data_IF_965798375732
#
_entry.id   IF_965798375732
#
_cell.length_a   1.000
_cell.length_b   1.000
_cell.length_c   1.000
_cell.angle_alpha   90.00
_cell.angle_beta   90.00
_cell.angle_gamma   90.00
#
_symmetry.space_group_name_H-M   'P 1'
#
loop_
_entity.id
_entity.type
_entity.pdbx_description
1 polymer ?
#
# COMPACT_ATOMS: atom_id res chain seq x y z
N UNK A 1 -1.51 36.79 -54.31
CA UNK A 1 -2.44 36.75 -56.12
C UNK A 1 -1.99 37.58 -56.84
N UNK A 2 -1.93 37.65 -58.17
CA UNK A 2 -1.95 36.17 -59.11
C UNK A 2 -1.02 36.03 -59.91
N UNK A 3 -0.47 35.20 -61.23
CA UNK A 3 -1.92 34.59 -61.83
C UNK A 3 -1.00 33.39 -62.26
N UNK A 4 -2.25 32.44 -62.73
CA UNK A 4 -2.10 31.32 -63.89
C UNK A 4 -2.62 31.62 -64.98
N UNK A 5 -2.00 30.60 -66.09
CA UNK A 5 -2.55 30.42 -66.98
C UNK A 5 -1.23 30.01 -68.08
N UNK A 6 -0.84 29.14 -68.73
CA UNK A 6 -1.84 28.72 -70.11
C UNK A 6 -1.83 27.08 -70.74
N UNK A 7 -1.95 26.12 -70.58
CA UNK A 7 -1.85 24.56 -71.58
C UNK A 7 -2.05 24.97 -72.56
N UNK A 8 -1.33 23.95 -73.34
CA UNK A 8 -2.33 23.23 -74.99
C UNK A 8 -0.82 22.56 -75.58
N UNK A 9 -0.46 21.52 -75.19
CA UNK A 9 -1.18 20.52 -76.39
C UNK A 9 -0.68 20.47 -78.35
N UNK A 10 -0.02 19.01 -78.44
CA UNK A 10 -0.28 18.59 -79.08
C UNK A 10 1.13 17.94 -79.72
N UNK A 11 1.12 16.31 -80.41
CA UNK A 11 1.65 15.51 -81.23
C UNK A 11 2.98 15.79 -82.21
N UNK A 12 3.84 14.54 -82.29
CA UNK A 12 3.93 13.84 -83.34
C UNK A 12 4.83 12.58 -83.36
N UNK A 13 4.09 11.72 -83.58
CA UNK A 13 4.48 10.13 -84.71
C UNK A 13 5.93 9.44 -83.88
N UNK A 14 5.88 8.66 -83.68
CA UNK A 14 6.16 7.08 -84.31
C UNK A 14 6.54 6.09 -83.92
N UNK A 15 5.87 4.79 -83.99
CA UNK A 15 5.76 3.58 -84.27
C UNK A 15 7.46 2.96 -83.83
N UNK A 16 8.05 1.83 -83.62
CA UNK A 16 7.10 0.34 -83.10
C UNK A 16 7.68 -0.28 -82.12
N UNK A 17 7.19 -1.29 -81.97
CA UNK A 17 8.23 -2.91 -81.22
C UNK A 17 7.18 -2.81 -80.00
N UNK A 18 6.79 -4.13 -80.65
CA UNK A 18 6.46 -5.47 -79.64
C UNK A 18 7.43 -5.40 -77.98
N UNK A 19 6.97 -5.50 -76.88
CA UNK A 19 6.91 -6.98 -75.98
C UNK A 19 5.97 -6.92 -74.81
N UNK A 20 5.12 -8.09 -74.88
CA UNK A 20 4.09 -8.75 -74.07
C UNK A 20 4.92 -9.33 -73.14
N UNK A 21 5.23 -8.66 -71.77
CA UNK A 21 5.91 -9.41 -70.35
C UNK A 21 6.01 -7.96 -69.52
N UNK A 22 5.01 -7.67 -69.14
CA UNK A 22 4.93 -6.93 -67.70
C UNK A 22 3.50 -7.19 -66.72
N UNK A 23 2.47 -7.70 -67.22
CA UNK A 23 1.42 -8.30 -66.50
C UNK A 23 1.87 -9.11 -64.79
N UNK A 24 2.57 -10.65 -65.20
CA UNK A 24 2.67 -11.11 -64.17
C UNK A 24 3.71 -10.56 -63.22
N UNK A 25 4.14 -9.38 -62.92
CA UNK A 25 5.42 -8.91 -62.13
C UNK A 25 4.29 -8.20 -60.99
N UNK A 26 3.64 -7.49 -60.91
CA UNK A 26 2.62 -7.12 -60.16
C UNK A 26 1.66 -7.65 -59.23
N UNK A 27 1.24 -8.52 -59.18
CA UNK A 27 0.56 -9.89 -59.12
C UNK A 27 1.85 -10.62 -57.56
N UNK A 28 2.45 -10.55 -58.11
CA UNK A 28 3.36 -11.34 -57.39
C UNK A 28 3.85 -10.23 -55.75
N UNK A 29 4.08 -9.34 -56.25
CA UNK A 29 4.45 -8.25 -55.08
C UNK A 29 3.44 -7.82 -53.93
N UNK A 30 2.03 -8.67 -54.49
CA UNK A 30 0.83 -8.39 -53.62
C UNK A 30 0.75 -9.27 -52.64
N UNK A 31 0.87 -10.71 -53.02
CA UNK A 31 0.76 -12.00 -53.19
C UNK A 31 1.93 -11.72 -52.04
N UNK A 32 3.52 -11.39 -51.55
CA UNK A 32 4.17 -12.13 -51.26
C UNK A 32 4.33 -10.82 -50.04
N UNK A 33 3.40 -9.65 -50.17
CA UNK A 33 3.22 -8.27 -49.05
C UNK A 33 2.12 -8.94 -48.22
N UNK A 34 1.23 -10.00 -48.69
CA UNK A 34 -0.16 -10.40 -47.98
C UNK A 34 0.59 -11.64 -46.98
N UNK A 35 1.46 -12.45 -48.21
CA UNK A 35 1.99 -13.80 -47.12
C UNK A 35 2.94 -13.07 -45.94
N UNK A 36 3.65 -11.86 -46.39
CA UNK A 36 4.50 -11.20 -45.38
C UNK A 36 4.12 -10.99 -44.13
N UNK A 37 2.80 -10.13 -44.23
CA UNK A 37 1.86 -10.06 -43.14
C UNK A 37 1.05 -10.91 -42.54
N UNK A 38 0.57 -11.95 -43.26
CA UNK A 38 0.14 -13.18 -42.61
C UNK A 38 0.83 -13.56 -41.81
N UNK A 39 2.62 -14.14 -42.12
CA UNK A 39 3.65 -14.37 -41.31
C UNK A 39 3.95 -13.58 -40.12
N UNK A 40 4.05 -12.43 -40.43
CA UNK A 40 4.46 -11.50 -39.72
C UNK A 40 3.38 -11.70 -38.00
N UNK A 41 1.74 -11.60 -38.50
CA UNK A 41 0.79 -12.00 -37.37
C UNK A 41 0.93 -13.51 -36.94
N UNK A 42 1.35 -14.35 -37.60
CA UNK A 42 1.25 -15.98 -37.31
C UNK A 42 2.41 -15.53 -36.24
N UNK A 43 3.89 -14.93 -36.45
CA UNK A 43 4.72 -14.75 -35.48
C UNK A 43 4.54 -13.95 -34.43
N UNK A 44 3.82 -12.87 -34.41
CA UNK A 44 3.06 -12.09 -33.37
C UNK A 44 2.60 -13.00 -32.42
N UNK A 45 1.34 -14.00 -33.11
CA UNK A 45 0.84 -14.76 -32.39
C UNK A 45 1.05 -16.04 -31.63
N UNK A 46 2.53 -16.57 -32.06
CA UNK A 46 2.92 -17.27 -31.58
C UNK A 46 4.17 -17.03 -30.37
N UNK A 47 4.72 -16.08 -30.79
CA UNK A 47 5.45 -15.14 -29.38
C UNK A 47 4.55 -14.88 -28.56
N UNK A 48 3.37 -14.35 -28.71
CA UNK A 48 2.10 -14.28 -27.71
C UNK A 48 1.88 -15.40 -27.01
N UNK A 49 1.35 -16.44 -27.70
CA UNK A 49 1.09 -17.76 -26.84
C UNK A 49 2.34 -18.66 -26.32
N UNK A 50 3.68 -18.45 -26.39
CA UNK A 50 4.65 -18.80 -26.33
C UNK A 50 4.79 -18.05 -24.68
N UNK A 51 4.66 -16.81 -24.74
CA UNK A 51 4.96 -15.56 -23.54
C UNK A 51 3.57 -16.19 -22.28
N UNK A 52 2.50 -16.14 -23.01
CA UNK A 52 1.43 -16.80 -22.20
C UNK A 52 1.50 -18.10 -21.71
N UNK A 53 1.99 -19.23 -21.92
CA UNK A 53 2.09 -20.20 -21.97
C UNK A 53 3.61 -20.54 -21.04
N UNK A 54 4.53 -20.04 -21.20
CA UNK A 54 5.99 -20.50 -20.25
C UNK A 54 5.25 -19.56 -19.04
N UNK A 55 4.28 -17.92 -18.92
CA UNK A 55 3.85 -17.44 -17.90
C UNK A 55 3.22 -18.79 -17.02
N UNK A 56 1.94 -19.42 -17.83
CA UNK A 56 0.65 -20.43 -17.21
C UNK A 56 2.01 -21.51 -16.32
N UNK A 57 3.05 -21.83 -17.31
CA UNK A 57 3.90 -23.01 -16.66
C UNK A 57 4.75 -22.92 -15.30
N UNK A 58 5.12 -21.50 -15.14
CA UNK A 58 6.14 -20.99 -14.41
C UNK A 58 4.98 -20.85 -13.31
N UNK A 59 3.69 -20.26 -13.40
CA UNK A 59 2.82 -20.07 -12.29
C UNK A 59 2.10 -21.54 -11.78
N UNK A 60 1.89 -22.31 -12.42
CA UNK A 60 2.13 -23.72 -11.84
C UNK A 60 3.27 -24.12 -11.05
N UNK A 61 3.81 -23.89 -11.18
CA UNK A 61 5.28 -24.75 -11.24
C UNK A 61 5.66 -23.84 -9.14
N UNK A 62 5.08 -22.74 -9.34
CA UNK A 62 5.10 -21.65 -8.07
C UNK A 62 4.10 -21.96 -7.40
N UNK A 63 3.00 -22.11 -8.07
CA UNK A 63 1.99 -22.70 -6.82
C UNK A 63 2.05 -24.04 -6.47
N UNK A 64 2.82 -25.10 -7.17
CA UNK A 64 3.21 -26.53 -6.39
C UNK A 64 4.14 -26.10 -5.55
N UNK A 65 5.23 -25.21 -5.89
CA UNK A 65 6.21 -25.49 -4.63
C UNK A 65 5.39 -24.41 -3.16
N UNK A 66 4.96 -23.67 -3.60
CA UNK A 66 3.78 -22.77 -2.71
C UNK A 66 2.79 -24.09 -1.75
N UNK A 67 2.11 -24.97 -2.44
CA UNK A 67 1.26 -26.47 -1.60
C UNK A 67 2.86 -26.89 -1.13
N UNK A 68 3.39 -27.18 -1.74
CA UNK A 68 4.40 -28.30 -0.98
C UNK A 68 5.08 -27.76 0.17
N UNK A 69 5.32 -26.16 0.15
CA UNK A 69 6.20 -25.56 1.48
C UNK A 69 4.91 -25.75 2.64
N UNK A 70 3.95 -25.25 2.06
CA UNK A 70 2.63 -24.74 3.06
C UNK A 70 1.90 -26.51 3.91
N UNK A 71 2.50 -27.24 3.22
CA UNK A 71 2.16 -28.81 3.58
C UNK A 71 2.90 -29.26 4.24
N UNK A 72 4.21 -29.34 4.18
CA UNK A 72 5.54 -29.39 4.61
C UNK A 72 5.39 -28.47 6.60
N UNK A 73 4.90 -27.03 6.21
CA UNK A 73 5.01 -26.18 7.56
C UNK A 73 3.65 -27.20 8.30
N UNK A 74 2.82 -27.38 7.41
CA UNK A 74 1.81 -27.99 8.19
C UNK A 74 2.09 -29.20 8.84
N UNK A 75 2.70 -30.30 8.38
CA UNK A 75 3.19 -31.38 9.33
C UNK A 75 4.17 -31.54 9.92
N UNK A 76 4.95 -30.49 10.07
CA UNK A 76 5.51 -29.96 11.28
C UNK A 76 4.63 -29.22 12.48
N UNK A 77 4.15 -28.14 12.21
CA UNK A 77 3.11 -27.82 13.01
C UNK A 77 2.17 -28.79 13.97
N UNK A 78 1.81 -30.04 12.76
CA UNK A 78 0.85 -31.12 13.43
C UNK A 78 1.63 -32.09 14.48
N UNK A 79 2.90 -32.28 13.67
CA UNK A 79 3.96 -33.06 14.84
C UNK A 79 4.40 -32.17 15.90
N UNK A 80 4.38 -30.62 16.07
CA UNK A 80 4.95 -30.24 17.45
C UNK A 80 3.59 -30.52 18.51
N UNK A 81 2.40 -30.04 17.71
CA UNK A 81 0.77 -29.84 18.46
C UNK A 81 0.86 -31.95 19.19
N UNK A 82 1.50 -32.63 18.37
CA UNK A 82 1.51 -33.77 18.94
C UNK A 82 2.07 -34.19 20.24
N UNK A 83 3.75 -33.51 19.83
CA UNK A 83 4.72 -34.04 20.86
C UNK A 83 4.48 -33.00 22.43
N UNK A 84 3.93 -31.43 22.08
CA UNK A 84 3.97 -30.44 23.14
C UNK A 84 2.14 -29.86 24.28
N UNK A 85 1.66 -31.17 22.83
CA UNK A 85 -0.07 -31.09 23.36
C UNK A 85 -0.76 -30.13 23.46
N UNK A 86 -0.02 -28.80 23.57
CA UNK A 86 -0.45 -27.69 23.92
C UNK A 86 -0.97 -27.04 23.02
N UNK A 87 -0.15 -26.58 21.37
CA UNK A 87 -0.21 -26.39 20.30
C UNK A 87 -1.33 -26.67 19.62
N UNK A 88 -2.16 -25.68 19.49
CA UNK A 88 -3.34 -25.53 17.90
C UNK A 88 -2.79 -25.64 16.74
N UNK A 89 -2.91 -26.52 15.99
CA UNK A 89 -1.90 -26.96 14.46
C UNK A 89 -2.71 -25.96 13.61
N UNK A 90 -1.94 -25.16 12.90
CA UNK A 90 -1.99 -24.27 11.85
C UNK A 90 -2.49 -24.70 10.80
N UNK A 91 -3.91 -24.31 9.82
CA UNK A 91 -4.56 -25.18 8.71
C UNK A 91 -3.69 -25.02 8.08
N UNK A 92 -3.52 -26.35 6.63
CA UNK A 92 -2.43 -25.96 5.67
C UNK A 92 -3.29 -25.07 4.53
N UNK A 93 -4.50 -24.28 4.96
CA UNK A 93 -5.06 -23.49 3.91
C UNK A 93 -4.57 -22.28 4.65
N UNK A 94 -4.22 -21.91 5.92
CA UNK A 94 -3.63 -20.47 6.33
C UNK A 94 -2.14 -20.27 6.07
N UNK A 95 -1.59 -22.01 6.10
CA UNK A 95 0.15 -21.37 6.00
C UNK A 95 0.64 -21.06 4.04
N UNK A 96 -0.92 -21.94 2.96
CA UNK A 96 -0.72 -21.60 1.84
C UNK A 96 -1.04 -19.20 1.78
N UNK A 97 -1.84 -19.65 2.23
CA UNK A 97 -2.50 -18.10 2.01
C UNK A 97 -1.50 -16.95 2.59
N UNK A 98 -0.88 -17.14 4.08
CA UNK A 98 0.22 -16.69 4.18
C UNK A 98 1.14 -16.14 3.43
N UNK A 99 1.59 -17.16 2.74
CA UNK A 99 2.77 -17.34 1.74
C UNK A 99 2.37 -16.36 0.38
N UNK A 100 1.31 -16.70 -0.15
CA UNK A 100 0.96 -16.61 -1.52
C UNK A 100 0.23 -15.19 -1.71
N UNK A 101 -0.55 -14.77 -0.17
CA UNK A 101 -1.45 -13.30 -0.50
C UNK A 101 -0.04 -12.31 -0.66
N UNK A 102 0.80 -12.59 0.58
CA UNK A 102 1.72 -11.31 1.37
C UNK A 102 2.73 -11.42 -0.42
N UNK A 103 2.85 -12.70 -0.45
CA UNK A 103 3.58 -12.90 -1.84
C UNK A 103 3.43 -11.85 -3.18
N UNK A 104 2.00 -12.28 -3.77
CA UNK A 104 1.65 -11.63 -4.64
C UNK A 104 1.72 -10.04 -4.40
N UNK A 105 0.84 -9.47 -3.24
CA UNK A 105 1.11 -8.09 -3.02
C UNK A 105 2.53 -7.22 -2.85
N UNK A 106 3.47 -8.14 -2.02
CA UNK A 106 4.67 -7.18 -2.23
C UNK A 106 5.51 -6.74 -3.51
N UNK A 107 5.27 -8.40 -4.44
CA UNK A 107 5.27 -8.43 -6.00
C UNK A 107 4.97 -7.54 -6.65
N UNK A 108 3.53 -7.20 -6.30
CA UNK A 108 2.67 -6.05 -7.10
C UNK A 108 3.27 -4.65 -6.54
N UNK A 109 3.26 -4.72 -5.62
CA UNK A 109 3.87 -3.27 -4.46
C UNK A 109 5.05 -3.01 -5.48
N UNK A 110 6.13 -4.02 -5.19
CA UNK A 110 7.40 -3.75 -6.26
C UNK A 110 7.15 -3.23 -8.00
N UNK A 111 6.57 -3.94 -8.45
CA UNK A 111 6.47 -3.86 -9.71
C UNK A 111 5.67 -2.11 -10.35
N UNK A 112 4.73 -1.75 -9.09
CA UNK A 112 3.91 -0.28 -9.22
C UNK A 112 5.08 0.23 -8.69
N UNK A 113 6.29 0.32 -8.36
CA UNK A 113 7.16 1.64 -7.95
C UNK A 113 6.44 1.91 -6.05
N UNK A 114 5.40 1.21 -5.06
CA UNK A 114 5.07 1.32 -4.34
C UNK A 114 5.92 0.90 -2.81
N UNK A 115 6.57 0.22 -3.48
CA UNK A 115 7.84 -0.54 -2.43
C UNK A 115 9.42 -0.58 -3.60
N UNK A 116 10.33 -0.58 -2.28
CA UNK A 116 11.66 -0.57 -2.62
C UNK A 116 12.07 -2.18 -2.46
N UNK A 117 12.88 -2.77 -3.28
CA UNK A 117 13.46 -4.19 -2.96
C UNK A 117 13.61 -4.35 -1.09
N UNK A 118 13.61 -3.37 -0.35
CA UNK A 118 13.64 -3.95 1.23
C UNK A 118 12.70 -4.04 1.66
N UNK A 119 11.57 -2.73 1.38
CA UNK A 119 10.12 -2.52 1.55
C UNK A 119 9.79 -3.59 1.25
N UNK A 120 9.60 -4.26 0.16
CA UNK A 120 9.09 -5.35 -0.34
C UNK A 120 9.48 -6.85 0.19
N UNK A 121 10.35 -7.04 0.57
CA UNK A 121 10.77 -7.97 1.86
C UNK A 121 10.27 -7.78 3.44
N UNK A 122 10.18 -6.66 3.62
CA UNK A 122 9.86 -6.60 4.90
C UNK A 122 8.42 -6.73 5.10
N UNK A 123 7.76 -6.04 3.31
CA UNK A 123 6.24 -6.21 3.83
C UNK A 123 6.15 -7.92 3.46
N UNK A 124 6.94 -8.13 3.08
CA UNK A 124 6.99 -10.42 3.17
C UNK A 124 6.49 -10.65 4.36
N UNK A 125 7.29 -10.06 5.15
CA UNK A 125 7.54 -10.41 6.60
C UNK A 125 6.69 -10.47 7.21
N UNK A 126 6.17 -9.30 7.61
CA UNK A 126 5.01 -8.63 8.33
C UNK A 126 3.61 -9.12 7.64
N UNK A 127 3.25 -9.00 6.12
CA UNK A 127 2.31 -9.48 5.90
C UNK A 127 2.43 -11.11 6.40
N UNK A 128 3.32 -11.68 6.06
CA UNK A 128 3.18 -13.29 5.93
C UNK A 128 2.84 -13.63 8.22
N UNK A 129 3.44 -12.67 9.01
CA UNK A 129 3.03 -12.83 10.56
C UNK A 129 1.96 -12.63 10.75
N UNK A 130 1.42 -11.34 10.29
CA UNK A 130 -0.33 -10.66 10.06
C UNK A 130 -1.25 -11.97 9.72
N UNK A 131 -0.89 -12.29 8.59
CA UNK A 131 -2.14 -13.43 7.75
C UNK A 131 -2.24 -15.35 8.39
N UNK A 132 -0.61 -15.07 9.33
CA UNK A 132 -0.97 -16.57 10.10
C UNK A 132 -1.29 -16.19 11.17
N UNK A 133 -1.54 -14.88 12.18
CA UNK A 133 -1.95 -14.83 13.16
C UNK A 133 -3.75 -14.40 13.32
N UNK A 134 -3.81 -13.28 12.72
CA UNK A 134 -5.64 -13.69 12.40
C UNK A 134 -5.39 -12.48 10.74
N UNK A 135 -6.64 -13.32 9.77
CA UNK A 135 -7.01 -12.37 8.45
C UNK A 135 -7.22 -11.60 8.64
N UNK A 136 -7.93 -10.67 10.35
CA UNK A 136 -8.36 -9.48 10.37
C UNK A 136 -7.77 -8.45 10.15
N UNK A 137 -6.19 -8.90 11.18
CA UNK A 137 -4.92 -8.17 11.21
C UNK A 137 -4.42 -8.05 9.47
N UNK A 138 -4.13 -8.56 8.97
CA UNK A 138 -3.79 -8.45 7.20
C UNK A 138 -4.85 -8.04 6.39
N UNK A 139 -6.06 -7.81 6.92
CA UNK A 139 -6.95 -7.64 5.99
C UNK A 139 -7.02 -5.90 6.14
N UNK A 140 -6.63 -5.88 7.53
CA UNK A 140 -6.39 -4.02 7.80
C UNK A 140 -5.41 -3.55 7.05
N UNK A 141 -4.03 -4.18 8.00
CA UNK A 141 -3.15 -3.88 6.80
C UNK A 141 -2.99 -3.48 5.32
N UNK A 142 -3.52 -4.41 4.82
CA UNK A 142 -3.76 -4.43 3.43
C UNK A 142 -4.33 -3.15 3.09
N UNK A 143 -5.62 -2.74 3.46
CA UNK A 143 -6.62 -1.68 3.62
C UNK A 143 -5.63 -0.87 3.22
N UNK A 144 -4.39 -0.36 4.60
CA UNK A 144 -4.00 1.19 4.73
C UNK A 144 -2.51 1.13 3.58
N UNK A 145 -2.32 -0.53 3.67
CA UNK A 145 -0.93 -0.41 2.23
C UNK A 145 -1.54 -0.10 0.58
N UNK A 146 -3.05 -0.31 0.13
CA UNK A 146 -3.50 0.25 -0.83
C UNK A 146 -3.85 1.22 -0.84
N UNK A 147 -4.64 1.45 0.01
CA UNK A 147 -4.92 3.04 -0.41
C UNK A 147 -3.81 3.70 0.04
N UNK A 148 -3.18 3.86 1.05
CA UNK A 148 -2.02 4.97 0.96
C UNK A 148 -0.85 4.95 0.02
N UNK A 149 -1.15 3.51 -0.64
CA UNK A 149 -0.14 3.81 -2.33
C UNK A 149 -0.35 4.28 -3.31
N UNK A 150 -1.96 4.29 -2.92
CA UNK A 150 -2.87 5.65 -4.10
C UNK A 150 -2.81 6.55 -3.85
N UNK A 151 -3.11 6.74 -2.66
CA UNK A 151 -3.01 8.19 -2.18
C UNK A 151 -1.12 9.00 -2.02
N UNK A 152 -0.71 8.65 -2.39
CA UNK A 152 0.86 9.14 -2.66
C UNK A 152 1.13 9.16 -3.69
N UNK A 153 0.68 8.27 -4.63
CA UNK A 153 1.31 8.75 -6.32
C UNK A 153 -0.56 9.74 -6.81
N UNK A 154 -1.43 10.00 -5.84
CA UNK A 154 -2.31 10.90 -6.37
C UNK A 154 -1.50 12.60 -6.03
N UNK A 155 -1.84 12.85 -7.44
CA UNK A 155 -1.07 14.32 -7.57
C UNK A 155 0.32 14.84 -7.12
N UNK A 156 1.19 13.96 -7.42
CA UNK A 156 2.20 13.44 -7.44
C UNK A 156 3.30 14.73 -8.04
N UNK A 157 3.00 15.32 -9.40
CA UNK A 157 3.27 16.39 -9.78
C UNK A 157 3.29 17.38 -8.67
N UNK A 158 2.32 18.01 -7.97
CA UNK A 158 2.06 18.88 -7.20
C UNK A 158 3.24 18.77 -5.78
N UNK A 159 2.91 17.70 -5.28
CA UNK A 159 3.81 17.11 -4.49
C UNK A 159 5.22 17.25 -4.76
N UNK A 160 5.39 16.67 -5.98
CA UNK A 160 7.16 17.13 -6.34
C UNK A 160 7.52 18.45 -5.93
N UNK A 161 6.90 19.32 -6.31
CA UNK A 161 6.25 20.96 -6.07
C UNK A 161 6.95 21.72 -4.15
N UNK A 162 6.53 20.85 -3.88
CA UNK A 162 6.30 21.12 -2.11
C UNK A 162 6.98 20.15 -1.57
N UNK A 163 7.63 18.99 -1.56
CA UNK A 163 8.28 18.36 -0.81
C UNK A 163 9.79 18.01 -1.25
N UNK A 164 10.81 18.81 -1.11
CA UNK A 164 11.83 18.70 -1.19
C UNK A 164 12.48 16.41 -1.54
N UNK A 165 11.96 15.87 -1.12
CA UNK A 165 12.71 14.26 -0.52
C UNK A 165 11.78 13.67 -1.36
N UNK A 166 10.74 14.32 -2.24
CA UNK A 166 9.95 13.34 -3.02
C UNK A 166 10.24 12.19 -3.68
N UNK A 167 9.96 11.22 -3.65
CA UNK A 167 10.01 9.83 -4.35
C UNK A 167 8.93 9.39 -5.48
N UNK A 168 9.36 9.23 -6.27
CA UNK A 168 8.72 8.93 -7.40
C UNK A 168 8.19 7.72 -7.25
N UNK A 169 6.90 7.36 -7.36
CA UNK A 169 6.23 6.36 -6.82
C UNK A 169 5.87 6.25 -5.37
N UNK A 170 6.40 6.89 -4.74
CA UNK A 170 6.40 6.97 -3.31
C UNK A 170 6.89 5.51 -2.56
N UNK A 171 7.99 4.85 -3.18
CA UNK A 171 8.59 3.91 -2.72
C UNK A 171 8.85 4.28 -1.36
N UNK A 172 8.52 3.15 -0.52
CA UNK A 172 8.47 2.65 0.89
C UNK A 172 9.67 1.89 1.18
N UNK A 173 10.74 1.98 1.59
CA UNK A 173 11.79 1.29 2.03
C UNK A 173 11.44 0.33 3.66
N UNK A 174 12.28 -0.41 3.96
CA UNK A 174 12.32 -1.43 4.78
C UNK A 174 11.79 -0.46 6.32
N UNK A 175 12.87 0.35 6.66
CA UNK A 175 12.58 1.17 7.27
C UNK A 175 11.38 2.10 7.90
N UNK A 176 10.63 2.12 6.87
CA UNK A 176 8.83 2.47 6.78
C UNK A 176 8.41 1.30 6.92
N UNK A 177 8.31 0.58 6.60
CA UNK A 177 7.82 -0.87 6.69
C UNK A 177 7.98 -1.14 8.14
N UNK A 178 9.01 -1.63 8.89
CA UNK A 178 9.77 -1.47 10.01
C UNK A 178 8.74 -0.78 11.03
N UNK A 179 8.64 0.71 10.95
CA UNK A 179 8.10 1.72 11.50
C UNK A 179 6.47 1.21 11.84
N UNK A 180 5.86 1.47 10.60
CA UNK A 180 4.42 1.16 10.09
C UNK A 180 4.32 -0.43 10.71
N UNK A 181 4.57 -0.95 10.04
CA UNK A 181 4.02 -2.75 10.58
C UNK A 181 4.68 -3.25 11.38
N UNK A 182 6.55 -3.24 12.12
CA UNK A 182 6.55 -3.89 13.05
C UNK A 182 6.01 -3.90 14.65
N UNK A 183 5.08 -2.86 15.14
CA UNK A 183 4.25 -2.84 16.03
C UNK A 183 3.26 -3.92 16.18
N UNK A 184 2.35 -3.45 14.81
CA UNK A 184 1.40 -4.67 14.53
C UNK A 184 2.16 -6.27 14.00
N UNK A 185 3.55 -6.21 13.47
CA UNK A 185 3.71 -7.77 13.57
C UNK A 185 4.34 -7.90 15.24
N UNK A 186 4.68 -7.62 16.37
CA UNK A 186 5.11 -7.74 17.56
C UNK A 186 3.77 -8.52 18.16
N UNK A 187 2.67 -7.56 17.95
CA UNK A 187 1.40 -7.67 18.36
C UNK A 187 0.74 -9.04 18.23
N UNK A 188 1.05 -8.94 16.69
CA UNK A 188 0.39 -10.37 15.62
C UNK A 188 1.45 -11.65 16.34
N UNK A 189 2.73 -11.61 16.99
CA UNK A 189 3.50 -12.44 17.62
C UNK A 189 2.70 -12.73 19.12
N UNK A 190 2.79 -12.04 19.77
CA UNK A 190 2.40 -11.93 21.27
C UNK A 190 0.65 -12.91 21.09
N UNK A 191 -0.03 -12.23 19.98
CA UNK A 191 -1.44 -12.71 19.67
C UNK A 191 -1.37 -14.54 19.54
N UNK A 192 -0.82 -14.36 18.72
CA UNK A 192 -0.20 -15.92 18.93
C UNK A 192 0.07 -16.61 19.54
N UNK A 193 1.25 -16.30 20.23
CA UNK A 193 1.64 -16.93 21.61
C UNK A 193 0.73 -17.53 22.63
N UNK A 194 0.23 -15.90 23.05
CA UNK A 194 -0.98 -16.20 24.22
C UNK A 194 -2.19 -16.85 23.59
N UNK A 195 -2.38 -16.22 22.22
CA UNK A 195 -4.63 -16.93 21.99
C UNK A 195 -4.24 -18.15 21.12
N UNK A 196 -3.14 -18.92 20.41
CA UNK A 196 -2.85 -19.12 19.28
C UNK A 196 -3.25 -18.17 17.86
N UNK A 197 -3.18 -18.86 16.98
CA UNK A 197 -3.51 -18.34 15.50
C UNK A 197 -5.10 -18.65 15.30
N UNK A 198 -5.70 -17.60 14.79
CA UNK A 198 -7.25 -17.58 14.62
C UNK A 198 -7.69 -16.53 14.21
N UNK A 199 -9.08 -16.21 14.59
CA UNK A 199 -10.07 -15.26 13.79
C UNK A 199 -11.01 -15.45 15.69
N UNK A 200 -10.69 -14.07 16.39
CA UNK A 200 -11.18 -14.38 17.64
C UNK A 200 -12.17 -12.90 17.84
N UNK A 201 -13.58 -12.70 18.30
CA UNK A 201 -14.33 -11.47 18.14
C UNK A 201 -13.41 -10.37 19.53
N UNK A 202 -13.55 -9.28 19.23
CA UNK A 202 -13.40 -8.58 20.20
C UNK A 202 -14.51 -8.43 21.44
N UNK A 203 -14.54 -9.16 22.54
CA UNK A 203 -15.15 -9.00 23.40
C UNK A 203 -14.07 -9.04 25.40
N UNK A 204 -14.15 -7.67 25.47
CA UNK A 204 -13.86 -7.67 26.65
C UNK A 204 -13.91 -8.67 27.94
N UNK A 205 -15.51 -9.05 27.93
CA UNK A 205 -15.72 -9.41 29.00
C UNK A 205 -15.92 -10.93 29.76
N UNK A 206 -15.25 -11.61 27.88
CA UNK A 206 -14.55 -13.16 27.45
C UNK A 206 -13.40 -13.53 27.53
N UNK A 207 -12.76 -12.57 26.60
CA UNK A 207 -11.40 -12.84 26.13
C UNK A 207 -10.64 -10.96 26.53
N UNK A 208 -10.38 -10.38 27.29
CA UNK A 208 -9.92 -9.53 27.57
C UNK A 208 -8.25 -9.57 27.13
N UNK A 209 -7.53 -10.27 26.94
CA UNK A 209 -6.22 -10.09 26.24
C UNK A 209 -6.14 -9.75 24.93
N UNK A 210 -6.83 -11.02 24.64
CA UNK A 210 -7.37 -10.85 23.45
C UNK A 210 -8.08 -10.08 22.65
N UNK A 211 -8.80 -9.16 23.15
CA UNK A 211 -9.39 -8.20 22.77
C UNK A 211 -8.56 -6.83 22.63
N UNK A 212 -7.58 -6.76 23.91
CA UNK A 212 -6.81 -5.88 24.12
C UNK A 212 -5.16 -5.70 22.82
N UNK A 213 -5.03 -7.16 22.57
CA UNK A 213 -3.81 -7.21 21.48
C UNK A 213 -4.57 -6.86 20.19
N UNK A 214 -6.12 -7.56 19.89
CA UNK A 214 -7.00 -6.65 18.83
C UNK A 214 -6.83 -5.60 18.40
N UNK A 215 -7.11 -5.07 19.46
CA UNK A 215 -7.60 -3.49 19.81
C UNK A 215 -6.02 -2.76 19.21
N UNK A 216 -5.17 -2.97 19.96
CA UNK A 216 -3.67 -2.11 20.04
C UNK A 216 -3.39 -2.28 18.59
N UNK A 217 -3.45 -3.35 17.75
CA UNK A 217 -2.91 -4.07 16.46
C UNK A 217 -3.67 -2.95 15.71
N UNK A 218 -5.12 -2.93 15.50
CA UNK A 218 -5.58 -1.70 14.39
C UNK A 218 -5.31 -0.69 15.03
N UNK A 219 -5.28 -0.25 15.98
CA UNK A 219 -4.66 0.98 16.61
C UNK A 219 -3.66 1.53 15.67
N UNK A 220 -2.63 0.61 16.04
CA UNK A 220 -1.78 1.10 15.28
C UNK A 220 -1.38 1.27 14.36
N UNK A 221 -2.39 0.21 13.05
CA UNK A 221 -2.58 0.75 11.85
C UNK A 221 -2.97 1.58 11.38
N UNK A 222 -4.13 2.15 12.34
CA UNK A 222 -5.17 2.98 11.75
C UNK A 222 -4.59 4.63 12.16
N UNK A 223 -3.77 4.63 13.00
CA UNK A 223 -2.89 5.35 13.29
C UNK A 223 -1.64 5.64 12.29
N UNK A 224 -1.04 5.16 12.20
CA UNK A 224 -0.15 5.18 10.52
C UNK A 224 -0.96 5.29 9.76
N UNK A 225 -2.14 5.01 9.23
CA UNK A 225 -3.11 5.17 8.06
C UNK A 225 -3.46 6.33 7.81
N UNK A 226 -4.23 6.81 9.17
CA UNK A 226 -4.84 8.21 9.83
C UNK A 226 -3.65 9.42 9.48
N UNK A 227 -2.06 8.98 9.60
CA UNK A 227 -0.99 10.00 9.50
C UNK A 227 -1.15 10.11 7.86
N UNK A 228 -0.91 8.84 7.24
CA UNK A 228 -0.66 8.96 5.96
C UNK A 228 -1.62 9.59 4.68
N UNK A 229 -2.97 9.55 5.00
CA UNK A 229 -4.23 10.29 4.86
C UNK A 229 -4.01 11.52 4.69
N UNK A 230 -3.84 12.28 6.02
CA UNK A 230 -3.76 13.31 6.66
C UNK A 230 -2.30 14.39 5.58
N UNK A 231 -1.74 13.64 6.06
CA UNK A 231 -0.26 14.18 5.52
C UNK A 231 -0.68 14.51 3.76
N UNK A 232 -0.36 13.32 3.06
CA UNK A 232 -0.94 12.92 1.83
C UNK A 232 -2.28 13.89 0.84
N UNK A 233 -3.31 13.48 1.74
CA UNK A 233 -4.49 14.48 0.84
C UNK A 233 -4.38 16.10 1.89
N UNK A 234 -3.90 16.32 3.32
CA UNK A 234 -4.05 18.03 3.14
C UNK A 234 -2.58 18.70 2.86
N UNK A 235 -1.65 18.19 2.62
CA UNK A 235 -0.73 19.34 1.91
C UNK A 235 -0.68 19.44 0.38
N UNK A 236 -1.75 18.72 -0.32
CA UNK A 236 -2.13 19.25 -1.47
C UNK A 236 -3.72 19.95 -1.94
N UNK A 237 -4.34 19.72 -1.19
CA UNK A 237 -6.00 20.06 -0.65
C UNK A 237 -6.27 21.77 0.43
N UNK A 238 -4.88 22.02 1.15
CA UNK A 238 -4.94 23.19 1.98
C UNK A 238 -3.80 24.01 1.62
N UNK A 239 -3.82 24.80 1.52
CA UNK A 239 -2.79 26.06 1.60
C UNK A 239 -2.18 26.57 2.75
N UNK A 240 -3.07 26.60 3.21
CA UNK A 240 -3.04 27.19 5.06
C UNK A 240 -2.86 26.57 5.99
N UNK A 241 -1.66 25.40 6.42
CA UNK A 241 -1.98 24.46 7.83
C UNK A 241 -1.31 25.56 8.72
N UNK A 242 -1.63 24.96 9.98
CA UNK A 242 -1.70 25.50 10.98
C UNK A 242 -0.54 24.97 12.25
N UNK A 243 0.20 25.57 12.93
CA UNK A 243 1.16 24.53 13.43
C UNK A 243 0.22 24.31 14.85
N UNK A 244 0.38 22.96 14.76
CA UNK A 244 -0.35 22.03 16.13
C UNK A 244 -0.06 22.98 17.67
N UNK A 245 1.15 23.40 18.06
CA UNK A 245 1.78 23.97 19.41
C UNK A 245 0.99 25.47 19.83
N UNK A 246 1.16 25.95 18.19
CA UNK A 246 0.73 27.69 18.04
C UNK A 246 -0.32 28.23 17.57
N UNK A 247 -0.75 27.22 17.21
CA UNK A 247 -2.27 27.41 16.23
C UNK A 247 -1.69 28.79 15.07
N UNK A 248 -0.36 29.19 14.96
CA UNK A 248 0.13 30.04 13.38
C UNK A 248 -0.06 29.29 12.66
N UNK A 249 -0.54 30.02 11.54
CA UNK A 249 -0.56 29.72 9.90
C UNK A 249 1.42 29.19 9.64
N UNK A 250 1.37 28.38 9.16
CA UNK A 250 2.62 28.06 8.53
C UNK A 250 2.88 27.32 7.44
N UNK A 251 3.79 27.03 6.71
CA UNK A 251 4.42 26.96 4.97
C UNK A 251 3.59 25.34 4.98
N UNK A 252 3.23 24.56 3.76
CA UNK A 252 2.76 24.01 3.41
C UNK A 252 4.08 22.53 3.49
N UNK A 253 4.09 21.71 4.22
CA UNK A 253 5.53 20.93 4.78
C UNK A 253 5.79 20.93 5.87
N UNK A 254 5.25 21.79 6.64
CA UNK A 254 5.79 22.12 7.90
C UNK A 254 5.67 20.98 8.95
N UNK A 255 6.56 20.22 9.54
CA UNK A 255 6.19 19.55 10.30
C UNK A 255 5.21 19.65 11.74
N UNK A 256 4.31 19.15 11.76
CA UNK A 256 3.10 19.21 12.86
C UNK A 256 2.42 20.59 12.44
N UNK A 257 2.33 20.52 10.96
CA UNK A 257 1.41 21.29 10.11
C UNK A 257 -0.08 20.52 10.44
N UNK A 258 -1.04 21.25 10.97
CA UNK A 258 -2.44 20.41 11.01
C UNK A 258 -3.44 21.16 10.16
N UNK A 259 -4.28 20.90 9.08
CA UNK A 259 -5.94 21.24 8.69
C UNK A 259 -6.98 20.29 8.90
N UNK A 260 -8.08 21.33 8.61
CA UNK A 260 -9.04 20.40 8.93
C UNK A 260 -9.08 19.69 7.85
N UNK A 261 -8.96 19.79 6.45
CA UNK A 261 -9.14 18.28 5.28
C UNK A 261 -8.24 17.31 5.93
N UNK A 262 -6.75 17.90 6.70
CA UNK A 262 -5.87 16.31 6.80
C UNK A 262 -6.54 15.99 8.23
N UNK A 263 -7.13 16.49 9.34
CA UNK A 263 -7.87 15.99 10.25
C UNK A 263 -9.04 14.69 9.71
N UNK A 264 -10.02 15.83 8.95
CA UNK A 264 -11.12 14.77 8.42
C UNK A 264 -10.30 13.20 7.25
N UNK A 265 -9.27 13.47 6.62
CA UNK A 265 -8.90 12.53 6.27
C UNK A 265 -8.09 11.79 6.76
N UNK A 266 -7.68 11.73 8.51
CA UNK A 266 -6.94 10.71 8.97
C UNK A 266 -7.95 9.81 9.83
N UNK A 267 -9.00 10.93 10.53
CA UNK A 267 -10.53 9.90 10.59
C UNK A 267 -10.81 8.73 9.79
N UNK A 268 -10.76 9.21 8.08
CA UNK A 268 -11.71 8.45 7.29
C UNK A 268 -10.46 7.46 6.80
N UNK A 269 -9.28 7.57 6.96
CA UNK A 269 -8.20 7.21 7.19
C UNK A 269 -7.88 5.21 7.99
N UNK A 270 -7.99 6.11 8.91
CA UNK A 270 -8.53 4.76 10.09
C UNK A 270 -9.74 4.28 10.28
N UNK A 271 -10.99 4.97 9.62
CA UNK A 271 -12.02 4.60 10.26
C UNK A 271 -12.03 3.00 8.22
N UNK A 272 -11.87 3.50 7.23
CA UNK A 272 -10.85 2.20 6.20
C UNK A 272 -10.48 1.13 7.17
N UNK A 273 -9.53 1.15 7.90
CA UNK A 273 -8.60 0.03 8.05
C UNK A 273 -9.70 -0.75 9.14
N UNK A 274 -10.59 -0.03 9.97
CA UNK A 274 -11.45 -0.24 10.75
C UNK A 274 -12.51 -1.20 10.11
N UNK A 275 -13.07 -0.44 9.38
CA UNK A 275 -13.74 -1.60 7.84
C UNK A 275 -13.09 -2.69 7.69
N UNK A 276 -12.70 -2.59 7.10
CA UNK A 276 -11.68 -3.55 6.75
C UNK A 276 -11.25 -4.36 7.33
N UNK A 277 -11.14 -4.45 8.65
CA UNK A 277 -10.93 -5.12 9.78
C UNK A 277 -12.11 -6.01 10.33
N UNK A 278 -13.59 -4.68 10.35
CA UNK A 278 -14.84 -5.40 10.80
C UNK A 278 -15.54 -6.76 9.53
N UNK A 279 -15.58 -6.42 8.68
CA UNK A 279 -15.60 -6.94 7.46
C UNK A 279 -14.84 -8.69 6.92
N UNK A 280 -13.56 -8.30 7.42
CA UNK A 280 -12.64 -10.07 7.91
C UNK A 280 -13.58 -10.66 8.82
N UNK A 281 -13.94 -9.80 10.08
CA UNK A 281 -14.52 -10.54 11.13
C UNK A 281 -15.87 -10.85 10.63
N UNK A 282 -16.94 -10.22 10.12
CA UNK A 282 -17.84 -10.91 9.77
C UNK A 282 -17.45 -12.38 8.63
N UNK A 283 -16.88 -12.50 7.94
CA UNK A 283 -16.54 -13.37 6.67
C UNK A 283 -15.78 -14.57 7.82
N UNK A 284 -15.05 -14.69 8.28
CA UNK A 284 -13.97 -15.65 8.94
C UNK A 284 -14.43 -15.73 10.88
N UNK A 285 -14.98 -15.35 11.48
CA UNK A 285 -15.62 -15.84 13.02
C UNK A 285 -16.25 -15.63 12.96
N UNK A 286 -17.06 -17.54 13.19
CA UNK A 286 -18.24 -18.51 13.62
C UNK A 286 -19.19 -17.65 14.59
N UNK A 287 -18.64 -17.35 15.63
CA UNK A 287 -19.11 -17.06 16.71
C UNK A 287 -19.85 -15.69 17.29
N UNK A 288 -19.97 -14.93 15.83
CA UNK A 288 -19.96 -13.28 16.32
C UNK A 288 -22.11 -13.27 16.83
N UNK A 289 -22.67 -14.01 16.69
CA UNK A 289 -24.02 -14.46 16.91
C UNK A 289 -24.54 -14.35 18.75
N UNK A 290 -23.14 -14.45 19.10
CA UNK A 290 -23.14 -14.34 20.77
C UNK A 290 -22.14 -14.19 21.47
N UNK A 291 -21.50 -12.92 20.62
CA UNK A 291 -19.89 -12.08 21.06
C UNK A 291 -20.41 -10.45 21.12
N UNK A 292 -20.02 -9.72 21.61
CA UNK A 292 -20.20 -8.37 22.01
C UNK A 292 -20.14 -7.80 20.17
N UNK A 293 -21.74 -6.78 20.33
CA UNK A 293 -21.38 -6.00 18.99
C UNK A 293 -19.85 -5.79 18.33
N UNK A 294 -19.68 -5.92 17.09
CA UNK A 294 -18.18 -5.71 16.86
C UNK A 294 -18.02 -4.83 15.87
N UNK A 295 -19.06 -3.38 15.71
CA UNK A 295 -19.90 -2.10 14.73
C UNK A 295 -18.52 -1.00 15.70
N UNK A 296 -18.40 -1.44 16.59
CA UNK A 296 -17.07 -0.36 17.43
C UNK A 296 -15.61 -0.57 17.11
N UNK A 297 -15.23 -1.26 16.05
CA UNK A 297 -14.09 -1.66 15.80
C UNK A 297 -14.05 -0.75 14.86
N UNK A 298 -15.10 0.07 13.86
CA UNK A 298 -14.79 1.21 12.88
C UNK A 298 -14.63 2.32 13.41
N UNK A 299 -15.63 2.41 14.65
CA UNK A 299 -15.11 4.14 15.67
C UNK A 299 -14.08 4.04 15.86
N UNK A 300 -13.72 2.73 16.63
CA UNK A 300 -11.82 3.23 17.54
C UNK A 300 -10.95 3.01 16.25
N UNK A 301 -11.13 2.57 15.28
CA UNK A 301 -10.16 2.86 14.00
C UNK A 301 -10.41 4.14 13.14
N UNK A 302 -11.76 4.47 13.29
CA UNK A 302 -11.61 6.06 12.76
C UNK A 302 -10.76 6.82 14.21
N UNK A 303 -11.11 7.00 15.37
CA UNK A 303 -10.31 7.58 16.41
C UNK A 303 -9.05 7.51 16.47
N UNK A 304 -8.42 5.94 16.45
CA UNK A 304 -7.34 5.79 16.23
C UNK A 304 -6.58 6.83 15.25
N UNK A 305 -7.15 6.42 13.73
CA UNK A 305 -6.07 7.49 12.86
C UNK A 305 -6.43 8.86 13.06
N UNK A 306 -7.13 9.34 13.74
CA UNK A 306 -7.77 11.03 14.11
C UNK A 306 -6.38 11.47 15.21
N UNK A 307 -6.65 10.73 16.40
CA UNK A 307 -5.22 10.55 17.59
C UNK A 307 -4.04 10.82 17.47
N UNK A 308 -3.85 9.35 16.73
CA UNK A 308 -2.71 9.23 15.64
C UNK A 308 -1.97 10.05 14.87
N UNK A 309 -2.73 10.98 14.41
CA UNK A 309 -2.05 11.67 13.42
C UNK A 309 -2.38 13.35 14.43
N UNK A 310 -2.87 13.54 15.50
CA UNK A 310 -2.67 14.45 16.39
C UNK A 310 -1.52 14.35 17.14
N UNK A 311 -0.98 13.01 17.54
CA UNK A 311 0.19 12.99 18.57
C UNK A 311 1.54 13.02 17.92
N UNK A 312 0.60 12.83 16.20
CA UNK A 312 2.09 12.53 15.05
C UNK A 312 2.62 13.88 14.86
N UNK A 313 1.71 15.20 14.92
CA UNK A 313 1.79 16.25 14.62
C UNK A 313 2.46 16.86 15.66
N UNK A 314 1.76 17.08 16.49
CA UNK A 314 2.52 17.21 18.09
C UNK A 314 3.86 16.77 18.70
N UNK A 315 4.04 15.40 18.07
CA UNK A 315 5.50 15.20 18.58
C UNK A 315 6.76 15.79 16.84
N UNK A 316 6.09 15.97 15.71
CA UNK A 316 6.12 16.27 14.85
C UNK A 316 6.94 17.79 15.08
N UNK A 317 5.82 18.97 15.42
CA UNK A 317 5.97 20.02 15.95
C UNK A 317 7.15 20.32 16.86
N UNK A 318 7.57 19.67 17.85
CA UNK A 318 8.84 19.41 18.94
C UNK A 318 9.93 18.92 18.88
N UNK A 319 9.79 17.67 17.66
CA UNK A 319 10.99 16.61 17.86
C UNK A 319 11.14 16.44 16.67
N UNK A 320 11.18 16.83 15.78
CA UNK A 320 11.44 16.89 14.15
C UNK A 320 11.53 18.41 13.55
N UNK A 321 12.69 18.83 12.79
CA UNK A 321 13.10 19.90 12.46
C UNK A 321 12.46 20.42 11.17
N UNK A 322 11.26 21.73 11.12
CA UNK A 322 10.93 22.48 10.13
C UNK A 322 11.43 23.70 10.23
N UNK A 323 12.24 23.97 8.68
CA UNK A 323 13.06 25.26 8.44
C UNK A 323 12.27 25.95 6.53
N UNK A 324 12.12 26.91 6.85
CA UNK A 324 12.02 27.42 5.31
C UNK A 324 13.11 27.65 4.81
N UNK A 325 13.17 27.20 3.15
CA UNK A 325 14.25 27.05 2.66
C UNK A 325 14.15 28.49 1.74
N UNK A 326 15.25 29.77 2.22
CA UNK A 326 14.47 31.01 1.01
C UNK A 326 14.66 30.93 -0.23
N UNK A 327 15.75 29.90 -0.98
CA UNK A 327 16.21 29.63 -2.10
C UNK A 327 15.38 29.04 -3.06
N UNK A 328 14.85 27.77 -2.36
CA UNK A 328 13.77 26.67 -2.98
C UNK A 328 12.47 26.97 -2.68
N UNK A 329 11.95 27.69 -1.62
CA UNK A 329 10.77 28.23 -1.24
C UNK A 329 9.62 26.71 -0.71
N UNK A 330 10.61 25.71 -0.52
CA UNK A 330 10.07 24.88 0.17
C UNK A 330 10.68 24.67 1.87
N UNK A 331 10.00 23.75 2.29
CA UNK A 331 10.00 23.86 3.77
C UNK A 331 10.95 22.23 4.00
N UNK A 332 12.25 22.54 4.76
CA UNK A 332 13.06 21.49 4.78
C UNK A 332 13.12 20.79 6.17
N UNK A 333 13.23 19.54 6.35
CA UNK A 333 14.01 18.56 7.53
C UNK A 333 15.15 18.74 8.11
N UNK A 334 16.11 19.71 7.49
CA UNK A 334 16.97 19.45 8.43
C UNK A 334 18.12 20.61 8.03
N UNK A 335 18.84 21.63 8.88
CA UNK A 335 18.75 22.80 9.19
C UNK A 335 19.89 22.89 7.67
N UNK A 336 19.76 24.15 7.01
CA UNK A 336 20.77 24.61 5.95
C UNK A 336 21.40 25.93 6.03
N UNK A 337 22.39 26.67 5.29
CA UNK A 337 22.19 27.88 5.63
C UNK A 337 21.49 28.60 4.88
N UNK A 338 20.53 28.06 3.96
CA UNK A 338 19.41 28.98 4.05
C UNK A 338 18.02 29.08 4.34
N UNK A 339 17.66 28.15 5.18
CA UNK A 339 16.77 27.61 6.17
C UNK A 339 16.72 28.79 6.86
N UNK A 340 15.28 29.66 7.20
CA UNK A 340 14.94 30.06 8.22
C UNK A 340 13.92 29.14 8.62
N UNK A 341 14.51 28.82 10.46
CA UNK A 341 13.85 27.82 11.30
C UNK A 341 12.16 27.97 11.67
N UNK A 342 11.11 27.36 11.56
CA UNK A 342 10.36 27.49 11.44
C UNK A 342 9.65 26.74 13.28
N UNK A 343 9.87 25.44 13.46
CA UNK A 343 9.38 24.71 14.22
C UNK A 343 10.39 23.37 14.65
N UNK A 344 9.79 23.14 15.50
CA UNK A 344 10.77 21.59 16.21
C UNK A 344 11.99 21.94 16.31
N UNK A 345 12.93 20.69 16.60
CA UNK A 345 14.35 20.01 17.19
C UNK A 345 14.71 19.02 15.86
N UNK A 346 16.33 18.72 15.60
CA UNK A 346 16.10 17.80 14.97
C UNK A 346 16.69 16.49 16.01
N UNK A 347 15.40 15.81 16.32
CA UNK A 347 15.34 15.09 17.12
C UNK A 347 15.15 13.60 16.97
N UNK A 348 14.03 13.56 16.02
CA UNK A 348 13.54 12.71 15.61
C UNK A 348 13.25 13.06 14.64
N UNK A 349 13.49 11.67 13.23
CA UNK A 349 12.99 12.06 11.98
C UNK A 349 11.49 11.68 11.41
N UNK A 350 10.55 11.11 10.70
CA UNK A 350 9.54 10.69 9.91
C UNK A 350 8.97 9.79 10.35
N UNK A 351 10.40 8.24 10.69
CA UNK A 351 10.19 6.98 10.66
C UNK A 351 9.69 7.17 11.90
N UNK A 352 10.48 7.40 12.73
CA UNK A 352 10.26 7.49 14.24
C UNK A 352 9.34 8.47 15.07
N UNK A 353 9.12 9.57 14.49
CA UNK A 353 7.57 10.02 14.84
C UNK A 353 6.49 8.99 14.83
N UNK A 354 6.26 8.30 13.46
CA UNK A 354 5.35 7.31 13.73
C UNK A 354 5.32 6.26 14.06
N UNK A 355 6.49 5.71 14.35
CA UNK A 355 6.59 4.72 15.31
C UNK A 355 6.24 5.19 16.83
N UNK A 356 6.71 6.15 16.85
CA UNK A 356 6.13 6.57 18.86
C UNK A 356 4.55 7.17 18.48
N UNK A 357 4.17 7.14 17.59
CA UNK A 357 3.04 7.87 17.50
C UNK A 357 2.15 6.09 17.86
N UNK A 358 2.14 5.29 16.73
CA UNK A 358 1.82 4.53 16.90
C UNK A 358 2.07 2.98 18.11
N UNK A 359 3.02 3.53 18.97
CA UNK A 359 3.06 2.98 20.10
C UNK A 359 2.13 3.27 20.96
N UNK A 360 1.66 4.84 21.10
CA UNK A 360 1.10 5.65 21.82
C UNK A 360 -0.10 4.84 21.53
N UNK A 361 -0.75 4.80 20.50
CA UNK A 361 -1.80 4.61 20.04
C UNK A 361 -2.35 3.34 20.24
N UNK A 362 -1.31 2.43 19.90
CA UNK A 362 -1.91 1.14 20.34
C UNK A 362 -1.99 0.77 21.95
N UNK A 363 -0.84 1.49 23.08
CA UNK A 363 -0.94 1.12 24.00
C UNK A 363 -2.53 2.02 25.02
N UNK A 364 -2.75 2.87 24.32
CA UNK A 364 -3.92 4.02 24.54
C UNK A 364 -5.91 3.50 24.08
N UNK A 365 -5.39 3.18 23.09
CA UNK A 365 -6.59 2.61 22.19
C UNK A 365 -7.97 1.67 23.04
N UNK A 366 -6.43 0.49 23.44
CA UNK A 366 -7.75 -0.62 24.00
C UNK A 366 -8.31 -0.40 25.69
N UNK A 367 -7.16 0.52 26.28
CA UNK A 367 -8.04 0.51 27.53
C UNK A 367 -8.69 2.08 27.82
N UNK A 368 -9.39 2.49 26.55
CA UNK A 368 -10.35 3.36 26.00
C UNK A 368 -11.24 2.66 25.66
N UNK A 369 -11.23 1.65 25.25
CA UNK A 369 -11.87 1.05 24.37
C UNK A 369 -12.63 0.47 25.36
N UNK A 370 -12.24 -0.74 26.38
CA UNK A 370 -12.74 -1.41 27.12
C UNK A 370 -13.51 -0.84 28.48
N UNK A 371 -13.53 0.36 28.40
CA UNK A 371 -14.53 1.25 29.37
C UNK A 371 -15.86 1.80 28.39
N UNK A 372 -15.67 1.37 26.76
CA UNK A 372 -16.95 2.28 26.65
C UNK A 372 -17.34 1.10 25.17
N UNK A 373 -16.80 -0.64 25.54
CA UNK A 373 -17.24 -1.58 24.37
C UNK A 373 -18.76 -2.21 25.27
N UNK A 374 -19.56 -2.08 24.02
CA UNK A 374 -20.75 -2.98 24.36
C UNK A 374 -20.41 -4.40 25.41
N UNK A 375 -20.95 -4.36 26.37
CA UNK A 375 -21.44 -6.00 26.43
C UNK A 375 -22.51 -6.88 26.54
N UNK A 376 -21.92 -7.90 25.67
CA UNK A 376 -23.19 -8.61 25.27
C UNK A 376 -23.54 -9.84 26.37
#
# INVERSE_FOLDING_TARGET
MPNWKWRFCRCSHNLEGKNIWNSNILSSKSIWTVIGLGFSMLFYSWDDFNKNYFKMITNIIILSVLICISLSFWIVSMTASTYYGTLRPISPWRWLFSILIPLTIASRGFKKKSLDHGGALGGLIVGFILTVANYSFFTAMLMFFITSSKLTKWKGEVKKQIDPEYKEGGQRNWVQVFCNGGVPAELALLYMIENGPGEIPVDFSKQYTASWMCLSLLGALACCAGDTWASEIGTVMNQEPRLITTWKKVPVGTNGGVSLIGLISSLLGGTFVGLAYFISQLIFVNDLDISAPQWPIIVFGGLAGLLGSIIDSYLGATMQYSGFDTRTGMVVNHPTKSAKHISGKPILDNNAVNLFSSVVIALLLPGAAWGFWPRG
#
